data_IF_146592566775
#
_entry.id   IF_146592566775
#
_cell.length_a   1.000
_cell.length_b   1.000
_cell.length_c   1.000
_cell.angle_alpha   90.00
_cell.angle_beta   90.00
_cell.angle_gamma   90.00
#
_symmetry.space_group_name_H-M   'P 1'
#
loop_
_entity.id
_entity.type
_entity.pdbx_description
1 polymer ?
#
# COMPACT_ATOMS: atom_id res chain seq x y z
N UNK A 1 19.77 -13.85 -1.11
CA UNK A 1 19.73 -12.57 -0.58
C UNK A 1 19.01 -12.50 0.88
N UNK A 2 19.41 -11.31 1.60
CA UNK A 2 18.65 -11.41 2.66
C UNK A 2 17.55 -10.26 2.41
N UNK A 3 16.20 -10.59 2.39
CA UNK A 3 14.90 -10.06 2.44
C UNK A 3 14.94 -9.12 3.21
N UNK A 4 15.14 -7.78 3.26
CA UNK A 4 14.76 -6.46 3.84
C UNK A 4 13.21 -6.06 3.78
N UNK A 5 12.81 -5.87 4.72
CA UNK A 5 11.55 -5.01 5.17
C UNK A 5 11.72 -3.68 4.70
N UNK A 6 10.68 -3.30 4.45
CA UNK A 6 10.55 -1.78 3.57
C UNK A 6 9.11 -1.31 3.93
N UNK A 7 9.10 0.22 4.51
CA UNK A 7 7.60 0.89 4.77
C UNK A 7 7.43 1.41 3.03
N UNK A 8 6.20 1.57 2.74
CA UNK A 8 6.25 2.08 1.60
C UNK A 8 4.63 3.57 2.30
N UNK A 9 5.11 4.73 2.07
CA UNK A 9 3.73 5.40 2.10
C UNK A 9 3.10 5.96 1.06
N UNK A 10 1.73 5.77 1.06
CA UNK A 10 1.01 6.69 -0.04
C UNK A 10 0.24 7.53 0.33
N UNK A 11 0.51 9.36 -0.45
CA UNK A 11 -0.20 10.07 0.02
C UNK A 11 -1.02 10.83 -0.88
N UNK A 12 -1.86 10.34 -1.48
CA UNK A 12 -2.62 10.86 -2.51
C UNK A 12 -3.15 11.98 -2.34
N UNK A 13 -2.92 12.98 -3.42
CA UNK A 13 -3.46 14.32 -3.28
C UNK A 13 -4.99 14.60 -2.08
N UNK A 14 -6.25 13.90 -2.86
CA UNK A 14 -7.41 13.93 -2.45
C UNK A 14 -7.52 12.40 -2.53
N UNK A 15 -7.89 11.60 -1.07
CA UNK A 15 -8.73 10.47 -0.92
C UNK A 15 -9.49 10.08 0.07
N UNK A 16 -10.74 9.57 0.19
CA UNK A 16 -11.59 9.90 1.43
C UNK A 16 -11.37 8.08 1.90
N UNK A 17 -11.99 7.88 2.90
CA UNK A 17 -11.82 6.54 3.49
C UNK A 17 -12.82 5.73 2.44
N UNK A 18 -13.69 6.15 1.69
CA UNK A 18 -14.82 5.59 0.97
C UNK A 18 -13.97 5.51 -0.15
N UNK A 19 -13.35 6.05 -0.76
CA UNK A 19 -12.21 6.15 -1.91
C UNK A 19 -11.86 5.17 -1.48
N UNK A 20 -11.35 4.72 -0.45
CA UNK A 20 -9.74 3.75 0.23
C UNK A 20 -10.51 2.44 -0.11
N UNK A 21 -11.55 2.21 0.80
CA UNK A 21 -12.53 1.15 0.89
C UNK A 21 -12.59 0.77 -0.99
N UNK A 22 -13.69 1.71 -1.54
CA UNK A 22 -13.83 1.21 -2.95
C UNK A 22 -12.40 0.46 -3.82
N UNK A 23 -11.04 1.36 -3.26
CA UNK A 23 -9.85 0.95 -4.20
C UNK A 23 -9.62 -0.74 -3.74
N UNK A 24 -9.67 -1.24 -2.61
CA UNK A 24 -9.43 -1.86 -1.70
C UNK A 24 -10.08 -3.15 -2.42
N UNK A 25 -11.35 -2.55 -2.10
CA UNK A 25 -12.41 -3.98 -2.53
C UNK A 25 -12.20 -4.42 -4.17
N UNK A 26 -11.89 -3.76 -5.11
CA UNK A 26 -11.57 -3.29 -6.40
C UNK A 26 -10.23 -4.69 -6.43
N UNK A 27 -9.15 -4.32 -5.81
CA UNK A 27 -8.05 -4.84 -5.88
C UNK A 27 -8.23 -6.41 -5.17
N UNK A 28 -8.76 -6.22 -4.50
CA UNK A 28 -9.34 -8.16 -3.61
C UNK A 28 -10.19 -8.53 -4.65
N UNK A 29 -10.78 -7.87 -5.52
CA UNK A 29 -11.54 -8.48 -6.96
C UNK A 29 -10.56 -9.25 -7.68
N UNK A 30 -9.66 -8.35 -8.04
CA UNK A 30 -8.73 -8.52 -8.95
C UNK A 30 -7.42 -9.95 -8.66
N UNK A 31 -7.89 -9.98 -7.35
CA UNK A 31 -6.89 -11.20 -7.28
C UNK A 31 -5.59 -10.19 -6.66
N UNK A 32 -5.42 -9.23 -6.78
CA UNK A 32 -4.24 -8.45 -6.53
C UNK A 32 -3.87 -8.08 -5.08
N UNK A 33 -4.74 -8.55 -4.15
CA UNK A 33 -4.65 -7.66 -3.03
C UNK A 33 -5.18 -8.72 -1.83
N UNK A 34 -4.68 -9.38 -0.98
CA UNK A 34 -3.00 -8.25 -0.20
C UNK A 34 -2.23 -9.35 -1.32
N UNK A 35 -1.03 -8.68 -1.12
CA UNK A 35 0.25 -9.10 -2.21
C UNK A 35 0.71 -10.38 -1.00
N UNK A 36 1.67 -11.21 -1.84
CA UNK A 36 1.92 -12.08 -0.82
C UNK A 36 3.14 -11.78 0.38
N UNK A 37 3.95 -10.42 -0.39
CA UNK A 37 4.78 -9.73 0.33
C UNK A 37 4.48 -8.95 1.43
N UNK A 38 2.86 -8.59 1.22
CA UNK A 38 2.22 -7.59 2.58
C UNK A 38 2.32 -8.28 3.81
N UNK A 39 2.78 -7.60 4.54
CA UNK A 39 2.74 -8.17 6.30
C UNK A 39 1.56 -7.33 6.60
N UNK A 40 1.69 -5.81 6.85
CA UNK A 40 0.97 -5.03 7.14
C UNK A 40 0.22 -4.08 6.26
N UNK A 41 -0.84 -3.30 6.69
CA UNK A 41 -1.43 -2.03 5.43
C UNK A 41 -1.91 -1.33 6.85
N UNK A 42 -2.19 -0.42 6.74
CA UNK A 42 -2.69 1.12 7.87
C UNK A 42 -3.10 2.26 6.25
N UNK A 43 -4.34 2.35 6.88
CA UNK A 43 -4.87 3.63 6.09
C UNK A 43 -5.52 4.30 7.13
N UNK A 44 -4.61 5.91 7.04
CA UNK A 44 -5.24 6.98 8.45
C UNK A 44 -5.15 8.14 7.65
N UNK A 45 -5.47 8.98 8.28
CA UNK A 45 -5.65 10.66 8.09
C UNK A 45 -7.32 11.11 8.77
N UNK A 46 -7.88 12.51 8.01
CA UNK A 46 -9.28 12.94 8.37
C UNK A 46 -9.77 13.21 6.88
N UNK A 47 -10.86 13.45 6.65
CA UNK A 47 -11.69 13.74 5.41
C UNK A 47 -11.05 13.39 4.38
N UNK A 48 -10.49 14.07 3.03
CA UNK A 48 -9.87 13.48 1.72
C UNK A 48 -8.49 13.51 2.18
N UNK A 49 -8.01 13.67 2.80
CA UNK A 49 -6.40 14.13 3.44
C UNK A 49 -6.32 12.68 3.73
N UNK A 50 -6.90 11.23 3.38
CA UNK A 50 -6.19 9.61 4.12
C UNK A 50 -5.13 9.23 3.76
N UNK A 51 -4.01 8.45 3.83
CA UNK A 51 -2.65 8.32 3.55
C UNK A 51 -2.86 6.99 3.98
N UNK A 52 -1.92 5.90 3.06
CA UNK A 52 -1.46 4.56 3.46
C UNK A 52 -0.67 4.35 3.37
N UNK A 53 0.02 2.96 4.81
CA UNK A 53 1.30 2.86 4.78
C UNK A 53 1.30 1.48 4.75
N UNK A 54 2.14 0.97 4.24
CA UNK A 54 2.21 -0.49 3.50
C UNK A 54 3.28 -0.94 4.19
N UNK A 55 3.62 -2.12 4.83
CA UNK A 55 5.03 -2.71 5.39
C UNK A 55 4.83 -4.01 4.16
N UNK A 56 5.88 -3.92 3.78
CA UNK A 56 6.06 -5.31 2.78
C UNK A 56 7.67 -5.90 3.15
N UNK A 57 7.43 -7.15 3.07
CA UNK A 57 8.50 -8.01 3.58
C UNK A 57 10.51 -8.17 2.50
N UNK A 58 9.91 -7.32 1.24
CA UNK A 58 10.81 -6.72 0.24
C UNK A 58 10.65 -5.88 -0.32
N UNK A 59 11.18 -4.92 -1.53
CA UNK A 59 11.12 -3.76 -2.38
C UNK A 59 10.59 -4.89 -3.43
N UNK A 60 11.12 -5.96 -3.80
CA UNK A 60 10.93 -6.62 -5.01
C UNK A 60 9.13 -6.54 -4.98
N UNK A 61 8.69 -7.70 -3.77
CA UNK A 61 7.41 -7.64 -3.34
C UNK A 61 6.41 -6.11 -3.86
N UNK A 62 7.13 -5.21 -3.62
CA UNK A 62 6.58 -3.26 -3.72
C UNK A 62 6.57 -3.41 -4.84
N UNK A 63 7.48 -3.40 -5.51
CA UNK A 63 7.56 -3.19 -7.21
C UNK A 63 6.69 -4.11 -7.81
N UNK A 64 6.41 -5.41 -7.54
CA UNK A 64 5.31 -6.65 -7.78
C UNK A 64 3.80 -5.81 -7.98
N UNK A 65 3.67 -5.40 -6.58
CA UNK A 65 2.64 -4.75 -6.48
C UNK A 65 2.11 -3.72 -6.93
N UNK A 66 3.34 -2.97 -7.01
CA UNK A 66 2.95 -1.38 -7.58
C UNK A 66 2.48 -2.00 -9.30
N UNK A 67 3.67 -2.45 -9.96
CA UNK A 67 2.73 -3.02 -11.47
C UNK A 67 1.39 -3.25 -11.42
N UNK A 68 0.80 -4.30 -10.47
CA UNK A 68 -0.21 -4.37 -10.84
C UNK A 68 -1.63 -4.15 -10.18
N UNK A 69 -1.05 -2.76 -9.39
CA UNK A 69 -2.42 -1.79 -9.41
C UNK A 69 -2.30 -0.60 -10.02
N UNK A 70 -1.01 -0.29 -10.54
CA UNK A 70 -0.83 1.26 -11.21
C UNK A 70 -2.47 0.99 -12.35
N UNK A 71 -2.52 -0.35 -12.96
CA UNK A 71 -3.58 0.19 -14.13
C UNK A 71 -4.86 0.40 -13.83
N UNK A 72 -5.03 -0.51 -12.54
CA UNK A 72 -6.18 -0.47 -11.70
C UNK A 72 -6.48 0.38 -11.10
N UNK A 73 -5.81 2.01 -10.32
CA UNK A 73 -5.86 2.75 -10.20
C UNK A 73 -5.70 3.60 -11.49
N UNK A 74 -5.58 3.26 -12.49
CA UNK A 74 -5.36 4.07 -13.60
C UNK A 74 -6.99 3.96 -14.07
N UNK A 75 -7.32 3.13 -14.26
CA UNK A 75 -8.63 3.06 -15.01
C UNK A 75 -9.81 3.17 -13.84
N UNK A 76 -9.96 3.52 -11.95
CA UNK A 76 -10.80 4.14 -11.70
C UNK A 76 -10.22 5.98 -11.49
N UNK A 77 -9.40 6.22 -12.17
CA UNK A 77 -9.14 7.90 -11.76
C UNK A 77 -8.69 8.07 -10.79
N UNK A 78 -7.91 6.85 -9.98
CA UNK A 78 -7.30 7.50 -8.82
C UNK A 78 -5.48 7.59 -8.96
N UNK A 79 -5.10 9.26 -8.33
CA UNK A 79 -3.87 9.30 -8.10
C UNK A 79 -3.18 9.13 -7.19
N UNK A 80 -2.75 7.97 -6.94
CA UNK A 80 -2.17 7.18 -5.66
C UNK A 80 -1.01 8.87 -5.14
N UNK A 81 -0.28 9.53 -5.71
CA UNK A 81 0.59 10.00 -5.67
C UNK A 81 1.97 9.69 -5.53
N UNK A 82 3.09 9.79 -5.31
CA UNK A 82 4.94 9.58 -5.53
C UNK A 82 4.53 8.56 -4.36
N UNK A 83 4.54 7.19 -4.42
CA UNK A 83 5.40 6.58 -3.13
C UNK A 83 6.74 7.07 -2.30
N UNK A 84 6.63 6.75 -1.26
CA UNK A 84 7.74 6.92 -0.77
C UNK A 84 8.32 5.88 0.21
N UNK A 85 9.66 5.23 -0.31
CA UNK A 85 10.03 3.97 0.46
C UNK A 85 10.91 4.29 1.37
N UNK A 86 10.67 3.99 2.21
CA UNK A 86 11.52 3.99 3.61
C UNK A 86 12.40 2.56 3.90
N UNK A 87 13.42 2.47 4.17
CA UNK A 87 14.30 1.20 4.82
C UNK A 87 14.21 1.36 6.18
N UNK A 88 13.24 -0.26 6.80
CA UNK A 88 13.65 0.04 8.19
C UNK A 88 14.56 -0.62 9.05
N UNK A 89 14.48 0.28 9.92
CA UNK A 89 15.61 0.24 11.08
C UNK A 89 15.24 -1.05 12.07
N UNK A 90 13.75 -1.30 12.52
CA UNK A 90 13.40 -1.91 13.54
C UNK A 90 11.98 -1.90 13.45
N UNK A 91 11.36 -3.39 13.43
CA UNK A 91 10.07 -3.48 13.39
C UNK A 91 10.11 -4.69 15.25
N UNK A 92 9.36 -4.21 15.85
CA UNK A 92 8.73 -4.08 16.97
C UNK A 92 7.15 -5.22 16.87
N UNK A 93 6.98 -6.68 16.91
CA UNK A 93 5.62 -7.25 17.19
C UNK A 93 5.63 -7.55 18.62
N UNK A 94 3.94 -7.32 18.80
CA UNK A 94 3.81 -7.64 19.92
C UNK A 94 3.70 -9.70 20.09
N UNK A 95 3.86 -10.37 20.48
CA UNK A 95 4.45 -11.81 21.16
C UNK A 95 2.53 -12.02 21.28
N UNK A 96 1.88 -13.19 21.05
CA UNK A 96 1.01 -13.47 21.76
C UNK A 96 1.12 -14.77 22.68
#
# INVERSE_FOLDING_TARGET
GILMSILVRFSPPSMTAEQYDTIVERLYKEGVHPDPGLELELCFGTGDQMKVSLLFDSKEHFESFGAKIGPVLSEMGMDPGEPEVIELHKVIRRKK
#
